data_IF_834477511940
#
_entry.id   IF_834477511940
#
_cell.length_a   1.000
_cell.length_b   1.000
_cell.length_c   1.000
_cell.angle_alpha   90.00
_cell.angle_beta   90.00
_cell.angle_gamma   90.00
#
_symmetry.space_group_name_H-M   'P 1'
#
loop_
_entity.id
_entity.type
_entity.pdbx_description
1 polymer ?
#
# COMPACT_ATOMS: atom_id res chain seq x y z
N UNK A 1 -25.62 19.97 10.50
CA UNK A 1 -24.79 19.14 9.82
C UNK A 1 -23.88 18.11 10.44
N UNK A 2 -24.17 17.20 10.47
CA UNK A 2 -23.29 16.55 10.41
C UNK A 2 -22.44 16.42 9.63
N UNK A 3 -21.24 16.67 10.01
CA UNK A 3 -19.93 16.37 9.48
C UNK A 3 -19.70 15.55 8.52
N UNK A 4 -19.58 15.20 7.40
CA UNK A 4 -19.31 14.42 6.55
C UNK A 4 -18.28 14.07 6.86
N UNK A 5 -18.14 12.23 7.24
CA UNK A 5 -17.08 11.51 7.45
C UNK A 5 -16.53 11.02 6.22
N UNK A 6 -15.38 11.19 6.48
CA UNK A 6 -14.48 10.62 5.16
C UNK A 6 -13.63 9.70 5.56
N UNK A 7 -13.73 8.77 4.54
CA UNK A 7 -12.83 7.20 4.42
C UNK A 7 -11.61 7.70 3.98
N UNK A 8 -10.46 7.19 4.50
CA UNK A 8 -9.10 7.54 4.45
C UNK A 8 -8.81 6.30 4.11
N UNK A 9 -8.29 5.84 2.77
CA UNK A 9 -8.17 4.44 2.56
C UNK A 9 -6.49 4.92 2.24
N UNK A 10 -5.68 3.66 2.87
CA UNK A 10 -4.22 3.85 2.47
C UNK A 10 -3.38 2.33 2.11
N UNK A 11 -3.18 2.19 0.95
CA UNK A 11 -2.42 1.22 -0.07
C UNK A 11 -1.44 1.38 0.21
N UNK A 12 -0.59 0.19 0.31
CA UNK A 12 0.88 -0.13 0.11
C UNK A 12 1.49 -1.41 -0.01
N UNK A 13 2.28 -1.20 -1.04
CA UNK A 13 2.87 -2.83 -1.58
C UNK A 13 3.91 -2.50 -2.63
N UNK A 14 4.43 -3.49 -3.23
CA UNK A 14 5.92 -3.31 -3.27
C UNK A 14 5.55 -3.00 -4.81
N UNK A 15 4.43 -3.20 -5.51
CA UNK A 15 4.54 -3.16 -7.03
C UNK A 15 3.86 -1.69 -7.12
N UNK A 16 3.89 -0.24 -7.74
CA UNK A 16 3.21 0.57 -8.14
C UNK A 16 2.14 0.75 -8.99
N UNK A 17 2.24 -0.41 -9.57
CA UNK A 17 1.11 -0.24 -10.48
C UNK A 17 0.17 -1.24 -10.60
N UNK A 18 -0.02 -2.32 -9.28
CA UNK A 18 -0.84 -2.74 -8.23
C UNK A 18 -1.40 -1.99 -7.75
N UNK A 19 -1.35 -0.82 -6.89
CA UNK A 19 -1.51 0.05 -6.45
C UNK A 19 -2.25 1.04 -7.34
N UNK A 20 -1.79 1.72 -8.11
CA UNK A 20 -2.97 2.31 -9.28
C UNK A 20 -3.64 1.62 -9.72
N UNK A 21 -3.54 0.49 -10.42
CA UNK A 21 -4.58 -0.13 -10.38
C UNK A 21 -6.17 -0.33 -9.38
N UNK A 22 -6.02 -0.85 -8.52
CA UNK A 22 -6.63 -0.80 -7.17
C UNK A 22 -6.98 0.69 -7.26
N UNK A 23 -6.52 1.54 -7.16
CA UNK A 23 -6.65 3.01 -6.79
C UNK A 23 -7.94 3.52 -7.71
N UNK A 24 -7.46 2.89 -9.91
CA UNK A 24 -8.48 3.12 -10.29
C UNK A 24 -9.83 2.46 -10.30
N UNK A 25 -9.90 0.84 -9.18
CA UNK A 25 -11.34 0.56 -9.37
C UNK A 25 -11.65 1.13 -8.14
N UNK A 26 -11.11 1.90 -7.05
CA UNK A 26 -11.58 2.61 -5.83
C UNK A 26 -12.35 4.11 -6.56
N UNK A 27 -11.86 4.30 -7.39
CA UNK A 27 -12.16 5.79 -8.16
C UNK A 27 -13.41 5.52 -8.88
N UNK A 28 -13.41 4.55 -9.93
CA UNK A 28 -14.84 3.91 -10.51
C UNK A 28 -16.03 3.57 -9.47
N UNK A 29 -15.82 3.18 -8.27
CA UNK A 29 -16.73 2.83 -7.63
C UNK A 29 -17.42 4.42 -6.88
N UNK A 30 -16.56 5.10 -6.28
CA UNK A 30 -16.95 6.59 -5.91
C UNK A 30 -17.85 7.20 -7.09
N UNK A 31 -17.22 6.91 -8.65
CA UNK A 31 -18.22 7.97 -9.62
C UNK A 31 -19.28 7.05 -9.52
N UNK A 32 -19.22 6.04 -9.68
CA UNK A 32 -19.99 5.09 -10.09
C UNK A 32 -21.84 5.54 -8.90
N UNK A 33 -21.31 5.95 -7.51
CA UNK A 33 -22.30 6.00 -6.62
C UNK A 33 -22.39 7.76 -6.20
N UNK A 34 -21.60 8.53 -6.76
CA UNK A 34 -21.42 9.75 -7.08
C UNK A 34 -21.09 10.50 -5.52
N UNK A 35 -20.16 9.67 -5.07
CA UNK A 35 -19.68 10.22 -3.98
C UNK A 35 -18.28 11.39 -4.16
N UNK A 36 -17.99 12.07 -3.48
CA UNK A 36 -16.94 12.71 -3.68
C UNK A 36 -15.58 11.83 -3.27
N UNK A 37 -14.56 12.15 -4.30
CA UNK A 37 -13.17 11.54 -3.57
C UNK A 37 -11.80 12.32 -4.16
N UNK A 38 -11.21 12.39 -3.36
CA UNK A 38 -9.65 12.86 -3.26
C UNK A 38 -8.77 11.41 -4.20
N UNK A 39 -8.44 11.90 -5.35
CA UNK A 39 -7.48 11.07 -6.27
C UNK A 39 -6.35 10.65 -5.55
N UNK A 40 -5.97 9.61 -6.31
CA UNK A 40 -4.51 9.13 -5.05
C UNK A 40 -3.56 9.83 -5.33
N UNK A 41 -3.33 10.02 -3.72
CA UNK A 41 -2.15 11.01 -3.40
C UNK A 41 -0.71 9.82 -3.03
N UNK A 42 0.17 10.06 -3.61
CA UNK A 42 1.49 9.56 -3.72
C UNK A 42 1.93 10.13 -2.04
N UNK A 43 2.26 9.25 -1.41
CA UNK A 43 2.85 8.78 -0.26
C UNK A 43 4.41 8.66 -0.28
N UNK A 44 5.46 9.08 0.05
CA UNK A 44 6.69 8.55 0.20
C UNK A 44 6.89 7.70 -0.34
N UNK A 45 7.96 7.04 -0.80
CA UNK A 45 8.22 5.56 -0.75
C UNK A 45 9.39 5.16 -0.10
N UNK A 46 8.73 4.03 1.11
CA UNK A 46 9.42 3.50 2.03
C UNK A 46 10.56 3.02 1.48
N UNK A 47 12.42 2.69 1.73
CA UNK A 47 12.72 1.82 1.08
C UNK A 47 13.27 1.34 2.43
N UNK A 48 13.74 -0.49 2.12
CA UNK A 48 13.97 -0.57 3.71
C UNK A 48 14.88 -1.70 3.06
N UNK A 49 16.53 -1.63 3.49
CA UNK A 49 17.53 -2.30 2.90
C UNK A 49 17.77 -3.01 4.78
N UNK A 50 17.94 -4.39 4.00
CA UNK A 50 18.26 -5.48 4.60
C UNK A 50 19.83 -6.43 4.29
N UNK A 51 20.54 -5.92 5.42
CA UNK A 51 21.64 -6.84 5.19
C UNK A 51 21.99 -8.03 5.41
N UNK A 52 21.55 -9.10 4.64
CA UNK A 52 22.02 -10.52 5.29
C UNK A 52 23.26 -10.78 5.25
N UNK A 53 23.76 -11.74 6.09
CA UNK A 53 24.99 -12.50 5.44
C UNK A 53 24.90 -13.64 5.02
N UNK A 54 25.47 -13.97 3.68
CA UNK A 54 24.99 -14.58 2.27
C UNK A 54 25.56 -16.15 2.58
N UNK A 55 27.32 -16.01 3.07
CA UNK A 55 27.36 -17.16 3.60
C UNK A 55 27.89 -17.20 4.89
N UNK A 56 27.23 -18.42 6.03
CA UNK A 56 28.00 -18.27 6.91
C UNK A 56 29.41 -18.25 6.73
N UNK A 57 30.48 -17.72 7.32
CA UNK A 57 31.79 -17.90 7.50
C UNK A 57 31.89 -19.25 7.73
N UNK A 58 31.17 -19.61 8.15
CA UNK A 58 31.95 -21.14 8.71
C UNK A 58 32.58 -22.01 8.26
N UNK A 59 32.84 -21.72 6.80
CA UNK A 59 33.11 -23.16 6.09
C UNK A 59 34.83 -23.09 6.27
N UNK A 60 35.38 -22.45 7.12
CA UNK A 60 36.40 -22.90 7.80
C UNK A 60 37.86 -22.62 7.17
N UNK A 61 37.53 -21.62 5.74
CA UNK A 61 38.40 -21.23 5.07
C UNK A 61 39.15 -20.24 5.68
N UNK A 62 39.02 -19.76 7.12
CA UNK A 62 39.72 -19.12 7.68
C UNK A 62 39.85 -17.83 6.48
N UNK A 63 39.29 -17.25 5.80
CA UNK A 63 39.45 -16.15 5.02
C UNK A 63 38.63 -14.94 5.36
N UNK A 64 37.85 -15.17 6.33
CA UNK A 64 37.14 -14.86 6.64
C UNK A 64 36.34 -13.57 5.87
N UNK A 65 35.99 -13.77 4.73
CA UNK A 65 35.14 -13.02 3.34
C UNK A 65 34.40 -13.45 3.39
N UNK A 66 33.31 -12.67 4.45
CA UNK A 66 31.88 -12.94 5.16
C UNK A 66 31.37 -12.12 4.06
N UNK A 67 30.35 -12.90 3.06
CA UNK A 67 29.72 -12.30 1.80
C UNK A 67 28.06 -12.13 2.39
N UNK A 68 27.52 -10.63 2.03
CA UNK A 68 26.51 -10.04 2.39
C UNK A 68 25.78 -9.97 1.45
N UNK A 69 24.26 -10.45 1.32
CA UNK A 69 23.66 -9.88 0.43
C UNK A 69 23.07 -8.65 0.37
N UNK A 70 23.26 -7.95 -0.20
CA UNK A 70 22.12 -6.44 0.41
C UNK A 70 21.22 -6.33 -0.66
N UNK A 71 19.94 -6.05 0.18
CA UNK A 71 18.38 -6.74 -0.33
C UNK A 71 18.08 -5.14 -0.13
N UNK A 72 17.36 -4.74 -1.28
CA UNK A 72 16.60 -3.41 -1.20
C UNK A 72 15.00 -3.83 -1.52
N UNK A 73 14.21 -3.40 -0.74
CA UNK A 73 12.59 -3.49 -0.78
C UNK A 73 12.03 -2.12 -0.65
N UNK A 74 11.27 -1.60 -1.95
CA UNK A 74 10.76 -0.43 -1.77
C UNK A 74 9.06 -0.56 -1.23
N UNK A 75 8.58 0.44 -0.82
CA UNK A 75 7.01 0.37 -0.71
C UNK A 75 6.73 1.49 -0.86
N UNK A 76 5.37 1.19 -1.94
CA UNK A 76 5.26 2.25 -2.32
C UNK A 76 3.87 2.55 -1.63
N UNK A 77 3.02 3.72 -1.27
CA UNK A 77 2.09 3.92 -0.64
C UNK A 77 0.81 5.25 -1.05
N UNK A 78 0.00 4.95 -1.05
CA UNK A 78 -0.97 5.54 -2.01
C UNK A 78 -2.17 5.66 -0.75
N UNK A 79 -2.54 6.96 -0.87
CA UNK A 79 -3.70 7.47 0.20
C UNK A 79 -4.71 7.66 -1.03
N UNK A 80 -5.86 7.52 -0.90
CA UNK A 80 -7.26 7.64 -1.53
C UNK A 80 -8.52 8.45 -0.36
N UNK A 81 -8.60 9.11 -0.42
CA UNK A 81 -9.76 10.08 0.73
C UNK A 81 -11.25 9.89 -0.14
N UNK A 82 -12.12 8.93 0.16
CA UNK A 82 -13.62 8.83 -0.51
C UNK A 82 -14.54 9.57 0.78
N UNK A 83 -15.73 10.12 0.42
CA UNK A 83 -16.92 10.32 1.45
C UNK A 83 -17.29 8.93 1.78
N UNK A 84 -17.82 9.20 2.90
CA UNK A 84 -17.91 7.94 3.93
C UNK A 84 -19.60 7.45 3.18
N UNK A 85 -19.81 6.95 2.51
CA UNK A 85 -20.86 6.16 1.94
C UNK A 85 -20.66 4.75 2.54
N UNK A 86 -21.64 4.06 3.16
CA UNK A 86 -21.83 2.94 3.32
C UNK A 86 -21.93 1.81 2.37
N UNK A 87 -22.54 2.68 1.08
CA UNK A 87 -22.93 1.28 0.17
C UNK A 87 -21.42 1.17 -0.93
N UNK A 88 -21.31 2.85 -0.65
CA UNK A 88 -19.45 2.89 -1.45
C UNK A 88 -18.61 1.61 -0.59
N UNK A 89 -18.70 2.05 0.47
CA UNK A 89 -17.14 1.14 1.65
C UNK A 89 -17.42 -0.38 1.07
N UNK A 90 -18.85 -0.80 1.28
CA UNK A 90 -19.02 -2.10 1.29
C UNK A 90 -18.28 -2.50 -0.04
N UNK A 91 -18.60 -1.98 -1.19
CA UNK A 91 -18.24 -2.33 -2.52
C UNK A 91 -16.81 -1.80 -2.60
N UNK A 92 -16.44 -1.24 -1.80
CA UNK A 92 -14.45 -0.80 -2.16
C UNK A 92 -14.40 -2.12 -1.13
N UNK A 93 -14.81 -2.67 -0.36
CA UNK A 93 -14.78 -3.76 0.32
C UNK A 93 -14.31 -5.36 -0.46
N UNK A 94 -15.16 -5.22 -1.43
CA UNK A 94 -15.09 -6.16 -2.43
C UNK A 94 -14.18 -5.97 -3.15
N UNK A 95 -13.22 -5.28 -3.55
CA UNK A 95 -12.36 -5.45 -4.41
C UNK A 95 -11.53 -6.40 -3.90
N UNK A 96 -11.20 -6.84 -4.90
CA UNK A 96 -9.76 -8.08 -5.13
C UNK A 96 -8.94 -7.36 -5.02
N UNK A 97 -7.52 -7.56 -3.72
CA UNK A 97 -6.99 -7.12 -3.68
C UNK A 97 -6.03 -7.79 -3.42
N UNK A 98 -4.86 -8.26 -4.17
CA UNK A 98 -3.72 -9.01 -3.97
C UNK A 98 -3.28 -8.76 -2.91
N UNK A 99 -2.58 -10.42 -2.40
CA UNK A 99 -2.00 -10.27 -1.34
C UNK A 99 -1.08 -9.70 -0.36
N UNK A 100 0.08 -9.13 -2.19
CA UNK A 100 1.02 -8.03 -1.93
C UNK A 100 0.77 -6.83 -1.65
N UNK A 101 -0.92 -6.70 -1.79
CA UNK A 101 -0.85 -5.09 -1.20
C UNK A 101 -1.92 -4.94 0.15
N UNK A 102 -0.82 -4.36 0.86
CA UNK A 102 -1.88 -3.74 2.32
C UNK A 102 -3.25 -2.73 2.49
N UNK A 103 -4.06 -2.89 2.98
CA UNK A 103 -5.07 -1.34 2.69
C UNK A 103 -5.27 -1.73 4.36
N UNK A 104 -5.62 -0.40 4.24
CA UNK A 104 -5.84 -0.03 5.88
C UNK A 104 -7.14 1.41 5.39
N UNK A 105 -8.04 1.42 6.22
CA UNK A 105 -9.26 1.86 5.73
C UNK A 105 -9.33 2.86 7.24
N UNK A 106 -9.52 4.04 7.34
CA UNK A 106 -9.52 5.06 8.71
C UNK A 106 -10.95 5.89 8.79
N UNK A 107 -12.11 5.31 9.31
CA UNK A 107 -13.04 6.68 8.63
C UNK A 107 -12.59 8.14 10.15
N UNK A 108 -12.76 9.18 9.50
CA UNK A 108 -12.31 10.47 9.91
C UNK A 108 -13.56 11.62 9.67
N UNK A 109 -13.65 11.94 10.88
CA UNK A 109 -15.10 12.90 10.80
C UNK A 109 -15.43 14.01 11.69
#
# INVERSE_FOLDING_TARGET
VTGMQVARIKLSGKDPKELDSICSEIKEIAKKFGINYRGPIPLPTKILKVVTLKTPCGDGTGHGNATFDKWEMRIHKRLIEVQADERALKQIMRVNIPTNVHIEIKLIG
#
